data_IF_993661150111
#
_entry.id   IF_993661150111
#
_cell.length_a   1.000
_cell.length_b   1.000
_cell.length_c   1.000
_cell.angle_alpha   90.00
_cell.angle_beta   90.00
_cell.angle_gamma   90.00
#
_symmetry.space_group_name_H-M   'P 1'
#
loop_
_entity.id
_entity.type
_entity.pdbx_description
1 polymer ?
#
# COMPACT_ATOMS: atom_id res chain seq x y z
N UNK A 1 21.66 13.20 0.60
CA UNK A 1 20.53 13.65 0.55
C UNK A 1 19.86 13.94 2.07
N UNK A 2 19.30 14.87 2.04
CA UNK A 2 18.42 15.56 3.34
C UNK A 2 17.19 14.40 3.88
N UNK A 3 16.75 14.30 5.04
CA UNK A 3 15.83 13.57 5.39
C UNK A 3 14.66 13.70 5.30
N UNK A 4 14.08 15.03 4.47
CA UNK A 4 12.90 15.10 3.90
C UNK A 4 12.97 14.54 2.33
N UNK A 5 13.74 14.46 1.44
CA UNK A 5 14.37 13.37 0.27
C UNK A 5 14.13 12.07 0.53
N UNK A 6 14.87 11.72 1.50
CA UNK A 6 14.89 9.88 1.81
C UNK A 6 13.09 10.09 2.14
N UNK A 7 12.87 10.86 3.35
CA UNK A 7 11.11 10.34 3.44
C UNK A 7 10.13 10.42 2.01
N UNK A 8 10.32 11.47 0.97
CA UNK A 8 9.81 11.70 -0.33
C UNK A 8 9.88 10.46 -0.85
N UNK A 9 10.77 9.77 -1.21
CA UNK A 9 11.29 8.39 -1.75
C UNK A 9 10.89 7.33 -1.17
N UNK A 10 10.65 7.40 0.52
CA UNK A 10 10.21 6.26 0.97
C UNK A 10 8.92 5.86 0.87
N UNK A 11 8.25 7.21 0.83
CA UNK A 11 6.74 7.24 0.89
C UNK A 11 6.58 6.93 -0.77
N UNK A 12 7.18 7.49 -2.01
CA UNK A 12 6.77 7.16 -2.77
C UNK A 12 7.25 5.83 -3.49
N UNK A 13 8.02 4.96 -2.95
CA UNK A 13 8.28 3.74 -3.03
C UNK A 13 7.26 2.95 -2.18
N UNK A 14 6.32 3.15 -1.37
CA UNK A 14 5.85 2.24 -0.97
C UNK A 14 3.91 2.99 -0.81
N UNK A 15 3.60 3.51 -1.43
CA UNK A 15 2.46 4.46 -2.10
C UNK A 15 1.94 3.30 -3.35
N UNK A 16 0.54 2.51 -2.96
CA UNK A 16 0.29 1.75 -4.05
C UNK A 16 -0.55 2.86 -5.53
N UNK A 17 -0.42 1.55 -5.96
CA UNK A 17 -0.75 2.48 -7.51
C UNK A 17 -2.63 1.34 -7.76
N UNK A 18 -2.88 0.29 -6.86
CA UNK A 18 -3.65 -0.55 -7.17
C UNK A 18 -3.71 -0.93 -5.94
N UNK A 19 -5.49 -1.21 -5.38
CA UNK A 19 -5.96 -1.59 -3.69
C UNK A 19 -6.75 -2.53 -4.70
N UNK A 20 -7.36 -3.46 -3.31
CA UNK A 20 -8.54 -4.62 -3.64
C UNK A 20 -9.31 -4.20 -2.53
N UNK A 21 -10.85 -3.85 -3.39
CA UNK A 21 -11.74 -3.59 -2.45
C UNK A 21 -13.25 -4.82 -2.90
N UNK A 22 -13.68 -4.76 -1.74
CA UNK A 22 -14.87 -5.94 -2.23
C UNK A 22 -16.13 -5.71 -2.75
N UNK A 23 -16.41 -6.45 -3.65
CA UNK A 23 -17.68 -5.63 -4.37
C UNK A 23 -18.16 -6.61 -4.48
N UNK A 24 -19.85 -6.52 -4.33
CA UNK A 24 -21.03 -7.52 -4.26
C UNK A 24 -21.52 -7.59 -6.06
N UNK A 25 -21.48 -8.59 -6.54
CA UNK A 25 -21.66 -8.77 -7.89
C UNK A 25 -22.39 -9.57 -8.22
N UNK A 26 -23.96 -9.90 -8.57
CA UNK A 26 -24.70 -11.24 -8.76
C UNK A 26 -24.71 -12.26 -7.38
N UNK A 27 -25.16 -10.92 -6.36
CA UNK A 27 -24.93 -12.08 -5.18
C UNK A 27 -23.81 -12.50 -4.66
N UNK A 28 -22.71 -12.39 -4.85
CA UNK A 28 -21.68 -12.57 -4.41
C UNK A 28 -20.40 -11.97 -4.36
N UNK A 29 -19.82 -11.77 -3.78
CA UNK A 29 -18.89 -11.21 -3.08
C UNK A 29 -17.25 -11.41 -3.89
N UNK A 30 -16.86 -10.53 -4.42
CA UNK A 30 -15.48 -10.57 -4.78
C UNK A 30 -14.89 -9.64 -4.44
N UNK A 31 -13.03 -9.48 -4.72
CA UNK A 31 -12.22 -8.97 -4.32
C UNK A 31 -11.80 -8.16 -5.45
N UNK A 32 -12.14 -7.23 -5.66
CA UNK A 32 -11.86 -6.71 -7.38
C UNK A 32 -10.56 -5.42 -7.36
N UNK A 33 -9.94 -5.28 -8.23
CA UNK A 33 -8.60 -4.49 -8.14
C UNK A 33 -9.18 -2.47 -8.67
N UNK A 34 -8.82 -1.97 -7.60
CA UNK A 34 -9.28 -0.83 -7.97
C UNK A 34 -7.93 0.37 -8.24
N UNK A 35 -7.50 1.26 -9.07
CA UNK A 35 -6.85 1.67 -9.10
C UNK A 35 -6.74 3.01 -7.84
N UNK A 36 -5.46 3.44 -7.32
CA UNK A 36 -5.84 4.24 -6.30
C UNK A 36 -5.56 5.60 -6.59
N UNK A 37 -6.24 6.31 -6.40
CA UNK A 37 -5.81 8.01 -6.77
C UNK A 37 -5.37 8.56 -5.27
N UNK A 38 -4.30 9.73 -5.53
CA UNK A 38 -4.22 11.24 -4.81
C UNK A 38 -5.78 11.54 -4.21
N UNK A 39 -5.47 11.93 -3.12
CA UNK A 39 -4.48 11.90 -1.47
C UNK A 39 -4.42 10.74 -1.11
N UNK A 40 -5.06 9.39 -1.49
CA UNK A 40 -5.62 8.49 -0.69
C UNK A 40 -4.65 7.82 -1.05
N UNK A 41 -3.39 7.96 -2.33
CA UNK A 41 -1.88 7.04 -2.30
C UNK A 41 -0.80 7.28 -1.24
N UNK A 42 -0.98 9.06 -0.98
CA UNK A 42 -0.01 9.34 0.26
C UNK A 42 -1.02 8.72 1.38
N UNK A 43 -1.95 8.72 1.62
CA UNK A 43 -2.42 8.24 3.02
C UNK A 43 -2.47 7.28 3.24
N UNK A 44 -2.41 5.82 2.24
CA UNK A 44 -2.07 4.43 2.56
C UNK A 44 -0.73 4.47 2.66
N UNK A 45 0.59 4.98 2.18
CA UNK A 45 2.06 4.50 2.39
C UNK A 45 2.19 5.37 3.98
N UNK A 46 1.51 6.64 4.26
CA UNK A 46 2.15 6.71 5.24
C UNK A 46 1.15 5.84 6.61
N UNK A 47 0.03 5.21 6.40
CA UNK A 47 -0.53 4.69 7.39
C UNK A 47 0.07 3.61 7.59
N UNK A 48 0.84 2.98 5.83
CA UNK A 48 1.36 1.51 6.34
C UNK A 48 2.72 1.65 6.60
N UNK A 49 3.28 2.78 6.84
CA UNK A 49 4.85 3.16 7.29
C UNK A 49 4.90 2.96 8.86
N UNK A 50 3.49 4.04 9.07
CA UNK A 50 3.17 3.78 11.20
C UNK A 50 2.95 2.47 11.43
N UNK A 51 1.91 1.93 10.52
CA UNK A 51 2.14 -0.17 10.95
C UNK A 51 2.77 -0.59 10.96
N UNK A 52 4.12 -0.78 10.11
CA UNK A 52 4.84 -1.16 9.92
C UNK A 52 6.14 -1.36 10.97
N UNK A 53 5.90 0.56 11.61
CA UNK A 53 6.84 0.76 12.61
C UNK A 53 6.08 0.22 13.95
N UNK A 54 5.46 0.52 14.53
CA UNK A 54 4.41 -0.04 15.54
C UNK A 54 4.61 -1.43 16.12
N UNK A 55 4.70 -2.63 14.83
CA UNK A 55 4.88 -3.82 14.89
C UNK A 55 6.86 -4.31 14.98
N UNK A 56 7.79 -3.02 15.23
CA UNK A 56 8.93 -3.11 14.97
C UNK A 56 8.68 -3.33 17.13
N UNK A 57 10.35 -3.81 17.59
CA UNK A 57 9.85 -3.76 18.87
C UNK A 57 11.35 -3.59 19.28
N UNK A 58 11.24 -3.07 20.62
CA UNK A 58 12.83 -2.72 21.46
C UNK A 58 13.42 -1.82 21.34
N UNK A 59 12.51 -0.56 20.39
CA UNK A 59 13.19 0.70 20.33
C UNK A 59 11.45 2.08 20.48
N UNK A 60 11.92 3.09 21.09
CA UNK A 60 11.48 4.50 20.95
C UNK A 60 10.25 4.36 19.60
N UNK A 61 9.46 4.25 19.22
CA UNK A 61 8.78 4.96 18.22
C UNK A 61 9.34 5.64 17.15
N UNK A 62 10.14 6.43 17.32
CA UNK A 62 11.08 7.72 16.39
C UNK A 62 11.84 6.77 15.52
N UNK A 63 12.93 6.20 16.55
CA UNK A 63 13.53 5.19 16.04
C UNK A 63 12.87 4.07 15.38
N UNK A 64 12.30 3.54 15.78
CA UNK A 64 10.91 2.50 14.95
C UNK A 64 10.99 2.98 13.60
N UNK A 65 10.18 3.98 13.49
CA UNK A 65 9.92 5.26 12.38
C UNK A 65 10.87 5.29 11.21
N UNK A 66 12.00 5.76 11.67
CA UNK A 66 13.16 6.42 10.95
C UNK A 66 13.45 4.89 10.16
N UNK A 67 13.97 3.66 11.43
CA UNK A 67 14.37 2.55 10.30
C UNK A 67 13.60 1.72 9.54
N UNK A 68 11.86 2.13 9.55
CA UNK A 68 10.69 2.12 8.13
C UNK A 68 11.16 2.69 7.42
N UNK A 69 11.05 3.65 7.15
CA UNK A 69 11.86 5.12 6.54
C UNK A 69 12.07 4.71 5.81
N UNK A 70 13.90 4.80 5.74
CA UNK A 70 15.31 3.93 5.75
C UNK A 70 15.09 2.31 4.86
N UNK A 71 14.92 2.01 5.29
CA UNK A 71 13.87 0.28 4.67
C UNK A 71 13.23 0.94 4.00
N UNK A 72 11.99 1.35 3.41
CA UNK A 72 11.32 1.82 2.17
C UNK A 72 12.00 2.63 1.67
N UNK A 73 13.11 3.53 1.86
CA UNK A 73 13.58 3.93 0.90
C UNK A 73 14.58 3.35 -0.21
N UNK A 74 15.11 1.98 0.24
CA UNK A 74 15.78 1.32 -0.07
C UNK A 74 14.81 -0.28 -0.96
N UNK A 75 13.65 0.35 -1.03
CA UNK A 75 12.76 -0.60 -0.69
C UNK A 75 12.73 -1.78 -0.32
N UNK A 76 12.93 -2.05 1.16
CA UNK A 76 12.69 -3.11 2.20
C UNK A 76 12.07 -2.67 2.83
N UNK A 77 11.67 -3.41 3.84
CA UNK A 77 10.60 -3.58 5.29
C UNK A 77 9.21 -3.88 4.84
N UNK A 78 8.89 -4.11 6.25
CA UNK A 78 7.33 -4.26 5.85
C UNK A 78 6.37 -3.41 5.27
N UNK A 79 6.68 -2.41 5.12
CA UNK A 79 5.29 -1.58 4.58
C UNK A 79 5.66 -1.79 2.97
N UNK A 80 6.49 -1.45 2.38
CA UNK A 80 7.10 -2.17 1.35
C UNK A 80 6.45 -3.59 1.10
N UNK A 81 6.93 -4.48 1.46
CA UNK A 81 6.08 -5.82 1.87
C UNK A 81 4.73 -5.64 1.43
N UNK A 82 3.63 -5.07 1.92
CA UNK A 82 2.63 -4.66 1.82
C UNK A 82 2.10 -3.84 0.93
N UNK A 83 2.94 -3.51 0.08
CA UNK A 83 2.34 -2.93 -1.18
C UNK A 83 2.84 -4.04 -2.30
N UNK A 84 3.64 -4.80 -2.62
CA UNK A 84 3.81 -5.71 -3.10
C UNK A 84 3.01 -6.86 -3.20
N UNK A 85 2.50 -7.14 -1.72
CA UNK A 85 1.18 -8.11 -1.64
C UNK A 85 0.19 -7.25 -2.10
N UNK A 86 0.11 -6.20 -2.01
CA UNK A 86 -1.24 -5.65 -2.29
C UNK A 86 -1.69 -5.70 -3.70
N UNK A 87 -0.41 -5.30 -4.78
CA UNK A 87 -0.40 -5.21 -6.47
C UNK A 87 -0.33 -6.57 -6.66
N UNK A 88 0.12 -7.81 -5.89
CA UNK A 88 -0.18 -9.10 -6.52
C UNK A 88 -1.14 -9.65 -6.49
N UNK A 89 -2.08 -9.42 -5.33
CA UNK A 89 -3.45 -9.67 -5.33
C UNK A 89 -3.98 -9.09 -6.61
N UNK A 90 -3.80 -7.64 -6.43
CA UNK A 90 -4.93 -7.06 -7.56
C UNK A 90 -4.56 -7.43 -8.82
N UNK A 91 -3.07 -7.96 -8.98
CA UNK A 91 -2.45 -9.02 -10.37
C UNK A 91 -3.18 -10.00 -11.01
N UNK A 92 -3.36 -10.64 -9.89
CA UNK A 92 -3.99 -12.09 -9.23
C UNK A 92 -5.90 -11.72 -9.77
N UNK A 93 -6.24 -10.75 -9.35
CA UNK A 93 -7.95 -10.47 -9.71
C UNK A 93 -8.06 -9.69 -10.06
N UNK A 94 -7.07 -9.00 -11.69
CA UNK A 94 -7.26 -8.43 -12.41
C UNK A 94 -8.58 -8.53 -13.40
N UNK A 95 -8.92 -9.84 -13.73
CA UNK A 95 -10.06 -10.15 -14.56
C UNK A 95 -11.41 -9.57 -13.89
N UNK A 96 -11.77 -9.56 -12.50
CA UNK A 96 -12.51 -8.87 -11.53
C UNK A 96 -13.00 -8.06 -11.72
N UNK A 97 -11.96 -6.74 -11.93
CA UNK A 97 -11.70 -5.40 -12.15
C UNK A 97 -12.71 -4.96 -13.68
N UNK A 98 -12.19 -6.05 -14.84
CA UNK A 98 -13.39 -6.25 -15.94
C UNK A 98 -14.69 -6.49 -15.90
N UNK A 99 -15.05 -7.39 -15.04
CA UNK A 99 -16.00 -7.97 -14.25
C UNK A 99 -17.33 -6.77 -14.04
N UNK A 100 -16.52 -6.09 -13.18
CA UNK A 100 -16.87 -4.94 -12.11
C UNK A 100 -17.52 -3.80 -13.09
N UNK A 101 -16.40 -3.47 -13.90
CA UNK A 101 -16.94 -2.28 -15.28
C UNK A 101 -17.73 -2.92 -15.60
N UNK A 102 -18.23 -4.04 -16.11
CA UNK A 102 -19.13 -4.70 -16.99
C UNK A 102 -20.27 -4.15 -16.44
N UNK A 103 -20.69 -4.87 -14.87
CA UNK A 103 -21.48 -4.62 -14.56
C UNK A 103 -21.72 -3.47 -13.66
N UNK A 104 -21.80 -2.71 -13.88
CA UNK A 104 -21.85 -1.06 -13.08
C UNK A 104 -22.87 -0.02 -13.79
N UNK A 105 -23.83 -0.57 -14.40
CA UNK A 105 -24.82 -0.29 -15.08
C UNK A 105 -25.82 -0.24 -14.08
#
# INVERSE_FOLDING_TARGET
>A
KDGRQVFDIALKNVAPIMEIKGRRIGGSNYQVPMEVQEPRRTALGMKWMIAAARARKGQPMADKLANEIMDAYNKLGAAMKKREDTHRMAEANKAFAHFARFNRR
#
